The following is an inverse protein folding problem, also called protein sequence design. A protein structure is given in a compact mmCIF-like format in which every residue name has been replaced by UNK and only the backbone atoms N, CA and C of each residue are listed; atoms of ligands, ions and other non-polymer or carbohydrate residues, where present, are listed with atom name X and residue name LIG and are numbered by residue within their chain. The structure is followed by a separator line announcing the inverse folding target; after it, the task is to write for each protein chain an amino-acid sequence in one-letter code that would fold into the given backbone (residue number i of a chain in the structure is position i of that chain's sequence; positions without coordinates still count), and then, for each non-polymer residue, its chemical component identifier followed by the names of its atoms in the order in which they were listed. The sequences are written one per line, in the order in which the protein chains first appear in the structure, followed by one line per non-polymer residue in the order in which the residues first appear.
data_IF_170960956228
#
_entry.id   IF_170960956228
#
_cell.length_a   1.000
_cell.length_b   1.000
_cell.length_c   1.000
_cell.angle_alpha   90.00
_cell.angle_beta   90.00
_cell.angle_gamma   90.00
#
_symmetry.space_group_name_H-M   'P 1'
#
loop_
_entity.id
_entity.type
_entity.pdbx_description
1 polymer ?
#
# COMPACT_ATOMS: atom_id res chain seq x y z
N UNK A 1 14.55 6.95 -8.17
CA UNK A 1 13.58 7.38 -7.59
C UNK A 1 12.33 7.28 -8.63
N UNK A 2 11.40 6.46 -8.28
CA UNK A 2 10.26 6.07 -9.27
C UNK A 2 9.35 7.53 -9.02
N UNK A 3 9.13 7.90 -8.27
CA UNK A 3 8.29 9.27 -7.55
C UNK A 3 8.59 10.15 -9.03
N UNK A 4 9.77 10.32 -8.86
CA UNK A 4 10.69 11.41 -9.63
C UNK A 4 10.80 11.43 -11.24
N UNK A 5 10.50 9.91 -11.89
CA UNK A 5 10.41 8.93 -13.19
C UNK A 5 8.64 9.69 -13.49
N UNK A 6 8.12 9.35 -12.62
CA UNK A 6 6.68 9.76 -12.84
C UNK A 6 6.44 11.44 -12.96
N UNK A 7 6.78 12.62 -11.72
CA UNK A 7 7.27 13.21 -11.73
C UNK A 7 7.24 14.46 -12.51
N UNK A 8 8.75 13.78 -13.13
CA UNK A 8 9.53 15.13 -13.96
C UNK A 8 9.59 14.27 -15.95
N UNK A 9 9.06 13.12 -15.82
CA UNK A 9 8.80 12.28 -17.19
C UNK A 9 7.69 12.20 -17.15
N UNK A 10 6.41 12.35 -16.80
CA UNK A 10 4.81 12.14 -16.73
C UNK A 10 4.70 10.34 -16.91
N UNK A 11 5.53 9.61 -16.67
CA UNK A 11 5.50 8.04 -16.96
C UNK A 11 4.50 7.73 -15.83
N UNK A 12 3.45 7.02 -16.17
CA UNK A 12 2.53 6.33 -15.56
C UNK A 12 3.35 4.72 -14.60
N UNK A 13 3.82 4.63 -13.41
CA UNK A 13 4.22 4.23 -12.46
C UNK A 13 3.51 3.39 -11.87
N UNK A 14 3.45 1.85 -12.13
CA UNK A 14 2.95 0.75 -11.50
C UNK A 14 3.74 -0.20 -10.52
N UNK A 15 3.70 -0.23 -9.30
CA UNK A 15 4.15 -1.33 -8.72
C UNK A 15 3.81 -2.01 -7.54
N UNK A 16 4.25 -2.70 -7.35
CA UNK A 16 3.50 -4.28 -6.17
C UNK A 16 4.68 -3.61 -5.06
N UNK A 17 3.63 -3.39 -3.64
CA UNK A 17 3.89 -3.05 -2.17
C UNK A 17 3.72 -4.14 -1.68
N UNK A 18 4.45 -4.74 -0.55
CA UNK A 18 4.30 -5.57 0.94
C UNK A 18 4.49 -4.24 1.83
N UNK A 19 4.83 -3.18 1.54
CA UNK A 19 5.12 -2.25 2.66
C UNK A 19 4.12 -1.02 2.49
N UNK A 20 3.24 -0.93 4.17
CA UNK A 20 2.31 0.14 4.30
C UNK A 20 2.44 1.12 4.43
N UNK A 21 3.98 1.62 5.09
CA UNK A 21 4.93 2.80 5.20
C UNK A 21 5.12 3.72 3.98
N UNK A 22 5.38 2.57 2.86
CA UNK A 22 5.80 2.89 1.40
C UNK A 22 4.50 3.29 0.35
N UNK A 23 3.63 2.10 0.79
CA UNK A 23 2.37 2.28 -0.01
C UNK A 23 1.92 4.28 0.27
N UNK A 24 1.90 4.19 1.74
CA UNK A 24 1.12 5.23 1.82
C UNK A 24 2.63 6.65 1.84
N UNK A 25 3.58 6.66 1.53
CA UNK A 25 4.42 7.69 1.17
C UNK A 25 4.14 7.66 -0.12
N UNK A 26 4.44 7.24 -1.00
CA UNK A 26 4.62 6.93 -2.26
C UNK A 26 3.31 6.61 -3.65
N UNK A 27 2.68 6.33 -2.96
CA UNK A 27 1.33 5.71 -4.03
C UNK A 27 0.51 6.96 -4.42
N UNK A 28 0.03 7.03 -5.08
CA UNK A 28 -1.58 8.19 -5.07
C UNK A 28 -2.79 7.34 -5.43
N UNK A 29 -2.91 5.67 -5.89
CA UNK A 29 -4.02 5.36 -5.64
C UNK A 29 -3.04 3.60 -5.24
N UNK A 30 -4.16 2.83 -4.37
CA UNK A 30 -4.02 1.56 -4.03
C UNK A 30 -4.81 0.93 -4.81
N UNK A 31 -4.65 -0.22 -4.81
CA UNK A 31 -5.04 -1.17 -5.43
C UNK A 31 -5.04 -2.53 -4.39
N UNK A 32 -5.88 -2.87 -3.35
CA UNK A 32 -5.44 -3.76 -2.09
C UNK A 32 -6.03 -5.36 -2.65
N UNK A 33 -5.62 -6.25 -2.93
CA UNK A 33 -5.94 -7.61 -3.19
C UNK A 33 -5.82 -8.43 -2.14
N UNK A 34 -7.02 -9.32 -1.47
CA UNK A 34 -7.13 -10.17 -0.46
C UNK A 34 -7.31 -11.45 -1.10
N UNK A 35 -6.83 -12.55 -0.95
CA UNK A 35 -7.18 -14.05 -1.83
C UNK A 35 -7.63 -14.12 -2.89
N UNK A 36 -7.17 -13.81 -4.33
CA UNK A 36 -7.49 -13.25 -5.25
C UNK A 36 -8.29 -12.06 -6.19
N UNK A 37 -8.92 -11.36 -5.18
CA UNK A 37 -10.11 -10.31 -5.40
C UNK A 37 -9.87 -9.21 -4.83
N UNK A 38 -9.81 -8.24 -5.69
CA UNK A 38 -9.66 -6.91 -5.02
C UNK A 38 -10.76 -6.57 -4.33
N UNK A 39 -10.34 -6.05 -3.13
CA UNK A 39 -10.86 -5.49 -1.62
C UNK A 39 -10.70 -4.14 -1.43
N UNK A 40 -10.36 -3.34 -1.61
CA UNK A 40 -9.97 -1.30 -2.20
C UNK A 40 -9.48 -1.40 -3.51
N UNK A 41 -10.15 -0.33 -3.60
CA UNK A 41 -9.37 0.34 -4.92
C UNK A 41 -9.71 2.21 -4.87
N UNK A 42 -8.94 2.76 -3.93
CA UNK A 42 -8.99 4.12 -4.14
C UNK A 42 -7.74 4.92 -4.27
N UNK A 43 -7.58 6.10 -3.54
CA UNK A 43 -6.13 6.98 -3.11
C UNK A 43 -5.89 6.32 -1.60
N UNK A 44 -4.44 7.24 -1.60
CA UNK A 44 -3.86 6.73 -0.43
C UNK A 44 -4.55 7.30 0.54
N UNK A 45 -5.28 8.11 0.74
CA UNK A 45 -6.31 9.36 1.78
C UNK A 45 -7.00 8.42 2.10
N UNK A 46 -8.12 7.85 1.40
CA UNK A 46 -9.10 7.06 1.42
C UNK A 46 -8.76 5.52 2.18
N UNK A 47 -7.33 4.94 2.23
CA UNK A 47 -6.56 3.64 2.31
C UNK A 47 -5.97 3.95 4.18
N UNK A 48 -6.71 3.56 4.62
CA UNK A 48 -7.47 3.95 6.77
C UNK A 48 -6.21 2.67 6.73
N UNK A 49 -6.59 2.37 8.42
CA UNK A 49 -5.78 1.19 8.81
C UNK A 49 -6.53 0.38 8.94
N UNK A 50 -8.04 0.29 8.64
CA UNK A 50 -9.16 -0.65 8.59
C UNK A 50 -8.87 -1.25 7.21
N UNK A 51 -8.79 -0.22 6.45
CA UNK A 51 -8.54 -0.69 4.64
C UNK A 51 -7.28 -1.66 4.64
N UNK A 52 -6.13 -1.00 5.31
CA UNK A 52 -5.00 -2.43 5.32
C UNK A 52 -5.38 -3.25 6.04
N UNK A 53 -5.81 -3.48 6.87
CA UNK A 53 -6.58 -4.52 8.05
C UNK A 53 -6.82 -5.60 6.54
N UNK A 54 -7.73 -5.04 6.30
CA UNK A 54 -9.09 -5.99 5.01
C UNK A 54 -8.19 -6.37 4.09
N UNK A 55 -7.53 -5.95 3.47
CA UNK A 55 -6.13 -6.48 2.65
C UNK A 55 -5.40 -7.30 2.90
N UNK A 56 -4.64 -7.16 3.81
CA UNK A 56 -3.70 -8.46 4.57
C UNK A 56 -4.05 -9.40 5.74
N UNK A 57 -5.26 -8.77 6.01
CA UNK A 57 -6.13 -9.78 7.09
C UNK A 57 -5.35 -9.85 7.93
N UNK A 58 -6.31 -10.16 9.08
CA UNK A 58 -5.87 -9.70 10.55
C UNK A 58 -4.24 -10.39 10.94
N UNK A 59 -3.94 -12.19 10.29
CA UNK A 59 -2.81 -12.82 10.52
C UNK A 59 -1.65 -11.52 9.97
N UNK A 60 -1.74 -11.12 8.73
CA UNK A 60 -0.82 -10.07 8.33
C UNK A 60 -0.45 -8.95 9.08
N UNK A 61 -1.43 -8.57 9.10
CA UNK A 61 -1.34 -6.90 9.91
C UNK A 61 -0.47 -6.94 11.33
N UNK A 62 -0.66 -8.17 11.89
CA UNK A 62 -0.08 -8.46 13.59
C UNK A 62 1.61 -8.46 12.97
N UNK A 63 1.93 -9.69 12.19
CA UNK A 63 3.60 -9.81 11.31
C UNK A 63 3.95 -8.16 10.80
N UNK A 64 3.61 -7.39 10.57
CA UNK A 64 3.72 -6.21 10.34
C UNK A 64 3.99 -5.18 11.23
N UNK A 65 2.48 -4.81 11.60
CA UNK A 65 3.14 -4.43 13.00
C UNK A 65 3.79 -4.57 14.01
N UNK A 66 4.56 -5.98 14.54
CA UNK A 66 5.56 -6.13 15.24
C UNK A 66 6.91 -5.73 14.34
N UNK A 67 7.27 -5.90 12.94
CA UNK A 67 7.93 -5.87 12.36
C UNK A 67 8.26 -4.13 12.69
N UNK A 68 7.39 -3.60 12.52
CA UNK A 68 7.42 -1.89 12.73
C UNK A 68 7.65 -1.45 13.94
N UNK A 69 7.13 -2.34 15.01
CA UNK A 69 7.35 -1.88 16.51
C UNK A 69 8.83 -2.26 17.27
N UNK A 70 9.65 -3.54 16.42
CA UNK A 70 11.14 -3.72 16.76
C UNK A 70 11.95 -2.80 16.01
N UNK A 71 11.55 -2.28 15.15
CA UNK A 71 12.41 -0.95 14.67
C UNK A 71 12.63 0.56 15.92
#
# INVERSE_FOLDING_TARGET
DLKKINEDFGITTIVNLHSIDLARQYATRIIGLHAGEIVFDGSVEEATDEKFAEIYGDVAQKNELLEVAVK
#
